data_IF_772401503947
#
_entry.id   IF_772401503947
#
_cell.length_a   1.000
_cell.length_b   1.000
_cell.length_c   1.000
_cell.angle_alpha   90.00
_cell.angle_beta   90.00
_cell.angle_gamma   90.00
#
_symmetry.space_group_name_H-M   'P 1'
#
loop_
_entity.id
_entity.type
_entity.pdbx_description
1 polymer ?
#
# COMPACT_ATOMS: atom_id res chain seq x y z
N UNK A 1 43.25 44.56 -13.49
CA UNK A 1 43.80 43.70 -13.95
C UNK A 1 43.02 42.52 -14.44
N UNK A 2 41.71 42.83 -15.71
CA UNK A 2 40.74 41.21 -15.34
C UNK A 2 41.58 39.95 -16.12
N UNK A 3 41.46 38.95 -16.14
CA UNK A 3 41.45 37.67 -16.94
C UNK A 3 40.59 36.88 -16.70
N UNK A 4 39.67 36.98 -17.61
CA UNK A 4 38.75 36.28 -18.48
C UNK A 4 39.74 35.03 -18.79
N UNK A 5 38.98 33.71 -18.38
CA UNK A 5 39.03 32.21 -18.95
C UNK A 5 37.90 31.76 -19.25
N UNK A 6 38.31 31.20 -20.89
CA UNK A 6 37.17 30.87 -21.68
C UNK A 6 37.01 29.48 -21.71
N UNK A 7 36.47 28.48 -21.57
CA UNK A 7 36.19 27.26 -22.37
C UNK A 7 37.17 26.15 -22.85
N UNK A 8 36.40 24.67 -22.54
CA UNK A 8 35.57 24.10 -23.37
C UNK A 8 35.05 22.36 -23.10
N UNK A 9 34.23 22.24 -23.80
CA UNK A 9 33.52 21.05 -23.90
C UNK A 9 34.31 19.66 -23.52
N UNK A 10 33.83 18.71 -22.99
CA UNK A 10 33.80 17.41 -23.85
C UNK A 10 32.59 16.85 -23.45
N UNK A 11 31.55 16.20 -24.06
CA UNK A 11 30.76 15.14 -24.11
C UNK A 11 31.05 13.79 -24.72
N UNK A 12 31.31 13.20 -23.53
CA UNK A 12 31.05 11.21 -23.59
C UNK A 12 29.79 10.56 -22.90
N UNK A 13 28.71 9.98 -24.08
CA UNK A 13 28.05 9.56 -24.45
C UNK A 13 28.45 7.68 -23.98
N UNK A 14 28.00 7.04 -22.94
CA UNK A 14 28.12 5.70 -22.98
C UNK A 14 27.51 4.69 -21.79
N UNK A 15 26.16 3.93 -22.75
CA UNK A 15 25.39 3.49 -22.82
C UNK A 15 26.06 2.56 -21.71
N UNK A 16 25.57 1.46 -20.78
CA UNK A 16 25.96 0.04 -20.11
C UNK A 16 24.47 -0.52 -19.87
N UNK A 17 23.77 -1.04 -20.16
CA UNK A 17 22.78 -2.07 -19.70
C UNK A 17 23.56 -3.46 -19.52
N UNK A 18 23.61 -4.49 -18.80
CA UNK A 18 23.62 -5.74 -18.69
C UNK A 18 23.50 -6.48 -17.62
N UNK A 19 21.93 -7.54 -17.89
CA UNK A 19 21.58 -8.47 -16.99
C UNK A 19 22.82 -8.92 -16.09
N UNK A 20 22.68 -9.43 -14.58
CA UNK A 20 22.46 -11.20 -14.33
C UNK A 20 21.91 -11.84 -13.94
N UNK A 21 21.51 -12.73 -15.15
CA UNK A 21 20.76 -13.82 -14.43
C UNK A 21 21.73 -15.27 -14.73
N UNK A 22 22.34 -15.96 -13.97
CA UNK A 22 23.16 -17.56 -14.05
C UNK A 22 22.89 -18.00 -12.89
N UNK A 23 22.35 -19.39 -12.92
CA UNK A 23 22.08 -20.54 -11.82
C UNK A 23 23.58 -21.95 -11.45
N UNK A 24 22.84 -21.97 -10.21
CA UNK A 24 23.82 -22.45 -9.57
C UNK A 24 24.63 -23.90 -10.05
N UNK A 25 25.54 -24.36 -9.21
CA UNK A 25 25.81 -26.00 -9.02
C UNK A 25 26.50 -26.23 -7.34
N UNK A 26 26.30 -27.57 -7.44
CA UNK A 26 26.31 -28.02 -6.03
C UNK A 26 28.34 -28.91 -5.45
N UNK A 27 28.28 -29.04 -4.68
CA UNK A 27 28.03 -29.35 -3.25
C UNK A 27 29.03 -30.70 -2.27
N UNK A 28 28.57 -31.38 -1.35
CA UNK A 28 29.26 -32.00 -0.36
C UNK A 28 30.42 -32.10 0.58
N UNK A 29 30.23 -32.44 1.74
CA UNK A 29 29.74 -33.70 2.55
C UNK A 29 29.65 -33.30 3.97
N UNK A 30 29.13 -34.09 4.83
CA UNK A 30 28.87 -34.13 6.33
C UNK A 30 29.65 -33.56 7.50
N UNK A 31 29.41 -33.79 8.63
CA UNK A 31 29.87 -34.56 9.75
C UNK A 31 28.51 -34.77 10.84
N UNK A 32 27.96 -35.48 11.39
CA UNK A 32 27.57 -36.29 12.25
C UNK A 32 27.50 -36.36 13.81
N UNK A 33 26.78 -36.12 14.66
CA UNK A 33 27.15 -36.08 16.14
C UNK A 33 25.42 -36.04 16.50
N UNK A 34 26.03 -37.82 17.78
CA UNK A 34 24.53 -38.20 18.08
C UNK A 34 24.25 -37.68 19.66
N UNK A 35 23.30 -37.75 20.51
CA UNK A 35 23.20 -37.61 21.48
C UNK A 35 21.39 -37.90 21.61
N UNK A 36 21.17 -38.51 23.04
CA UNK A 36 20.28 -39.57 23.62
C UNK A 36 19.02 -38.89 23.77
N UNK A 37 17.83 -39.78 24.24
CA UNK A 37 16.79 -39.87 24.65
C UNK A 37 16.70 -39.50 25.97
N UNK A 38 15.42 -38.85 26.67
CA UNK A 38 14.60 -39.41 27.70
C UNK A 38 13.47 -38.34 27.94
N UNK A 39 12.72 -39.14 28.71
CA UNK A 39 11.04 -38.16 27.99
C UNK A 39 11.13 -37.01 29.23
N UNK A 40 9.61 -36.58 29.06
CA UNK A 40 8.94 -36.15 30.23
C UNK A 40 6.74 -35.71 29.18
N UNK A 41 6.05 -36.39 29.55
CA UNK A 41 4.51 -36.58 28.96
C UNK A 41 4.07 -34.88 29.44
N UNK A 42 3.54 -34.58 28.43
CA UNK A 42 1.52 -34.26 27.85
C UNK A 42 1.72 -33.44 27.02
N UNK A 43 0.74 -33.39 26.04
CA UNK A 43 -0.22 -32.34 25.46
C UNK A 43 -1.54 -33.58 24.92
N UNK A 44 -3.04 -33.25 24.88
CA UNK A 44 -3.47 -33.44 24.21
C UNK A 44 -4.35 -33.09 22.98
N UNK A 45 -4.38 -33.91 22.27
CA UNK A 45 -5.47 -33.95 21.18
C UNK A 45 -5.45 -32.95 20.03
N UNK A 46 -4.60 -33.07 18.99
CA UNK A 46 -6.52 -33.14 17.41
C UNK A 46 -5.38 -33.63 16.55
N UNK A 47 -5.45 -34.43 15.55
CA UNK A 47 -5.19 -35.04 14.38
C UNK A 47 -5.89 -34.34 12.95
N UNK A 48 -5.06 -33.84 12.13
CA UNK A 48 -5.00 -33.86 10.42
C UNK A 48 -3.98 -34.38 9.77
N UNK A 49 -3.75 -35.83 9.00
CA UNK A 49 -3.14 -36.19 8.45
C UNK A 49 -3.79 -37.00 7.32
N UNK A 50 -3.71 -36.39 6.14
CA UNK A 50 -3.92 -36.93 4.49
C UNK A 50 -4.32 -38.09 4.38
N UNK A 51 -5.35 -37.98 3.22
CA UNK A 51 -5.66 -38.74 2.17
C UNK A 51 -5.09 -40.56 1.66
N UNK A 52 -6.01 -41.05 1.96
CA UNK A 52 -6.57 -41.79 0.50
C UNK A 52 -7.73 -42.75 0.84
N UNK A 53 -8.28 -42.88 -0.58
CA UNK A 53 -9.24 -43.33 -1.00
C UNK A 53 -9.69 -44.79 -0.59
N UNK A 54 -11.04 -45.20 -0.17
CA UNK A 54 -11.33 -46.36 -0.13
C UNK A 54 -12.58 -46.49 -1.07
N UNK A 55 -13.09 -46.93 -1.70
CA UNK A 55 -14.12 -47.73 -2.33
C UNK A 55 -15.18 -48.32 -1.42
N UNK A 56 -16.41 -48.25 -1.61
CA UNK A 56 -17.41 -49.28 -1.55
C UNK A 56 -18.40 -49.51 -2.87
N UNK A 57 -18.04 -50.91 -2.85
CA UNK A 57 -19.03 -51.61 -4.58
C UNK A 57 -20.24 -52.29 -3.40
N UNK A 58 -21.22 -52.22 -3.79
CA UNK A 58 -21.96 -53.03 -4.08
C UNK A 58 -22.77 -53.51 -5.20
N UNK A 59 -22.04 -55.42 -5.69
CA UNK A 59 -22.56 -55.70 -7.01
C UNK A 59 -23.89 -55.89 -7.25
N UNK A 60 -24.56 -55.75 -8.69
CA UNK A 60 -24.44 -56.90 -9.51
C UNK A 60 -24.69 -56.93 -10.66
N UNK A 61 -24.06 -57.39 -11.40
CA UNK A 61 -24.57 -57.56 -13.07
C UNK A 61 -23.26 -58.51 -14.17
N UNK A 62 -22.50 -59.00 -14.25
CA UNK A 62 -22.57 -59.77 -15.03
C UNK A 62 -21.33 -59.68 -16.24
N UNK A 63 -20.13 -60.85 -15.67
CA UNK A 63 -19.36 -61.59 -17.13
C UNK A 63 -19.56 -61.18 -18.27
N UNK A 64 -18.73 -61.16 -19.34
CA UNK A 64 -16.63 -60.72 -19.41
C UNK A 64 -17.17 -60.84 -20.82
N UNK A 65 -15.62 -60.94 -21.51
CA UNK A 65 -14.65 -60.89 -22.38
C UNK A 65 -14.99 -60.48 -23.94
N UNK A 66 -14.01 -59.50 -23.70
CA UNK A 66 -12.61 -59.08 -24.93
C UNK A 66 -12.84 -58.89 -26.31
N UNK A 67 -12.81 -57.96 -26.53
CA UNK A 67 -11.93 -57.52 -27.99
C UNK A 67 -12.01 -58.07 -29.27
N UNK A 68 -12.36 -57.65 -30.05
CA UNK A 68 -11.14 -57.10 -31.36
C UNK A 68 -11.99 -56.49 -32.84
N UNK A 69 -11.14 -55.43 -33.27
CA UNK A 69 -11.01 -54.58 -34.24
C UNK A 69 -11.26 -54.91 -35.77
N UNK A 70 -12.09 -54.13 -36.21
CA UNK A 70 -12.00 -53.69 -37.64
C UNK A 70 -13.53 -53.09 -38.43
N UNK A 71 -12.39 -51.94 -39.13
CA UNK A 71 -13.00 -50.49 -39.78
C UNK A 71 -13.47 -50.55 -41.07
N UNK A 72 -14.51 -49.79 -41.57
CA UNK A 72 -14.47 -49.16 -42.98
C UNK A 72 -16.10 -48.52 -43.24
N UNK A 73 -16.52 -47.69 -43.92
CA UNK A 73 -16.49 -46.44 -44.42
C UNK A 73 -17.50 -46.16 -45.09
N UNK A 74 -17.45 -44.57 -44.45
CA UNK A 74 -17.61 -43.42 -45.11
C UNK A 74 -19.26 -43.07 -45.96
N UNK A 75 -20.06 -42.43 -45.53
CA UNK A 75 -20.07 -41.41 -47.36
C UNK A 75 -21.18 -40.05 -46.51
N UNK A 76 -20.54 -38.73 -46.87
CA UNK A 76 -20.46 -37.50 -46.52
C UNK A 76 -21.21 -37.04 -47.85
N UNK A 77 -22.93 -36.58 -47.58
CA UNK A 77 -23.66 -35.26 -48.66
C UNK A 77 -24.34 -34.65 -47.74
N UNK A 78 -24.23 -33.42 -47.79
CA UNK A 78 -25.38 -32.00 -48.26
C UNK A 78 -26.57 -31.60 -47.20
N UNK A 79 -25.97 -30.54 -46.46
CA UNK A 79 -26.63 -29.16 -46.73
C UNK A 79 -28.16 -29.50 -46.42
N UNK A 80 -28.24 -28.23 -45.29
CA UNK A 80 -29.24 -27.23 -45.61
C UNK A 80 -29.02 -26.13 -44.99
N UNK A 81 -28.78 -24.81 -45.40
CA UNK A 81 -28.57 -23.19 -44.82
C UNK A 81 -29.90 -23.13 -44.32
N UNK A 82 -29.78 -22.57 -43.35
CA UNK A 82 -30.76 -21.95 -42.39
C UNK A 82 -30.15 -21.04 -41.52
N UNK A 83 -30.45 -19.28 -42.34
CA UNK A 83 -30.13 -18.20 -41.86
C UNK A 83 -30.64 -18.03 -40.39
N UNK A 84 -29.14 -17.16 -39.71
CA UNK A 84 -29.40 -16.77 -38.95
C UNK A 84 -29.55 -14.82 -38.75
N UNK A 85 -30.84 -14.93 -39.06
CA UNK A 85 -30.84 -13.58 -39.03
C UNK A 85 -30.41 -12.55 -37.71
N UNK A 86 -29.58 -11.49 -37.91
CA UNK A 86 -28.50 -10.88 -36.97
C UNK A 86 -29.99 -9.99 -36.18
N UNK A 87 -29.94 -10.43 -35.06
CA UNK A 87 -31.15 -9.75 -33.72
C UNK A 87 -30.17 -8.54 -33.58
N UNK A 88 -30.27 -7.23 -34.09
CA UNK A 88 -29.73 -5.91 -33.32
C UNK A 88 -30.47 -5.96 -32.50
N UNK A 89 -29.62 -5.78 -31.11
CA UNK A 89 -29.87 -5.75 -29.47
C UNK A 89 -30.38 -3.87 -29.70
N UNK A 90 -31.53 -3.58 -29.65
CA UNK A 90 -31.79 -2.33 -29.08
C UNK A 90 -31.41 -1.81 -28.26
N UNK A 91 -30.40 -0.87 -28.81
CA UNK A 91 -29.76 0.05 -27.35
C UNK A 91 -30.59 0.58 -26.93
N UNK A 92 -31.06 0.90 -25.77
CA UNK A 92 -32.24 1.82 -25.10
C UNK A 92 -30.96 3.26 -24.51
N UNK A 93 -30.69 3.84 -25.12
CA UNK A 93 -30.14 4.98 -24.76
C UNK A 93 -30.62 5.48 -23.62
N UNK A 94 -30.57 5.62 -22.30
CA UNK A 94 -30.83 6.36 -21.31
C UNK A 94 -30.61 7.58 -21.26
N UNK A 95 -31.62 8.53 -21.50
CA UNK A 95 -31.94 9.74 -21.96
C UNK A 95 -30.84 10.58 -20.27
N UNK A 96 -29.78 10.58 -20.51
CA UNK A 96 -29.01 11.53 -19.45
C UNK A 96 -28.72 12.83 -20.26
N UNK A 97 -28.60 14.28 -19.30
CA UNK A 97 -28.33 15.04 -19.44
C UNK A 97 -26.84 15.47 -19.91
N UNK A 98 -26.34 14.32 -20.13
CA UNK A 98 -24.49 15.05 -20.86
C UNK A 98 -24.97 13.20 -21.27
N UNK A 99 -23.05 13.59 -22.82
CA UNK A 99 -22.93 12.52 -23.32
C UNK A 99 -21.63 12.23 -22.75
N UNK A 100 -21.62 10.86 -23.53
CA UNK A 100 -20.19 9.99 -22.51
C UNK A 100 -19.29 9.91 -23.66
N UNK A 101 -17.73 10.34 -24.24
CA UNK A 101 -16.85 9.82 -25.12
C UNK A 101 -16.26 8.99 -24.31
N UNK A 102 -16.72 7.53 -25.01
CA UNK A 102 -16.12 6.39 -23.93
C UNK A 102 -14.77 6.44 -25.17
N UNK A 103 -13.20 6.21 -24.20
CA UNK A 103 -12.12 5.94 -24.96
C UNK A 103 -11.92 4.86 -25.43
N UNK A 104 -11.13 4.21 -26.62
CA UNK A 104 -10.35 3.40 -27.19
C UNK A 104 -10.28 2.23 -26.58
N UNK A 105 -9.49 2.86 -25.44
CA UNK A 105 -9.27 1.72 -24.50
C UNK A 105 -8.96 2.74 -23.38
N UNK A 106 -9.32 2.07 -22.10
CA UNK A 106 -9.14 3.18 -20.41
C UNK A 106 -7.70 3.42 -20.34
N UNK A 107 -8.13 4.33 -19.67
CA UNK A 107 -6.69 5.14 -19.27
C UNK A 107 -6.63 5.23 -17.99
N UNK A 108 -5.05 4.60 -17.44
CA UNK A 108 -5.07 4.50 -16.10
C UNK A 108 -4.97 6.50 -15.58
N UNK A 109 -5.63 7.32 -14.36
CA UNK A 109 -5.33 8.33 -14.02
C UNK A 109 -5.08 8.29 -12.25
N UNK A 110 -5.18 9.17 -11.88
CA UNK A 110 -4.94 9.55 -10.34
C UNK A 110 -6.03 10.07 -9.86
N UNK A 111 -6.78 10.07 -8.40
CA UNK A 111 -6.98 11.02 -7.69
C UNK A 111 -6.12 12.08 -7.17
N UNK A 112 -6.62 13.22 -7.82
CA UNK A 112 -5.90 14.28 -7.30
C UNK A 112 -6.09 15.05 -5.86
N UNK A 113 -7.43 14.54 -5.34
CA UNK A 113 -8.06 14.52 -4.06
C UNK A 113 -9.14 13.32 -3.70
N UNK A 114 -9.27 13.60 -2.39
CA UNK A 114 -10.51 12.66 -2.17
C UNK A 114 -11.69 13.21 -2.61
N UNK A 115 -12.17 12.52 -4.09
CA UNK A 115 -13.27 12.85 -4.90
C UNK A 115 -14.71 12.01 -4.27
N UNK A 116 -15.86 12.24 -4.72
CA UNK A 116 -17.28 11.62 -4.00
C UNK A 116 -17.37 10.58 -5.50
N UNK A 117 -17.62 9.65 -5.26
CA UNK A 117 -17.99 8.49 -6.66
C UNK A 117 -19.40 8.88 -6.51
N UNK A 118 -20.24 8.91 -7.76
CA UNK A 118 -21.30 9.33 -7.68
C UNK A 118 -22.23 8.25 -9.14
N UNK A 119 -23.39 8.29 -9.16
CA UNK A 119 -23.99 7.29 -10.00
C UNK A 119 -24.37 8.31 -11.31
N UNK A 120 -24.18 9.52 -11.42
CA UNK A 120 -23.94 9.93 -12.29
C UNK A 120 -23.27 11.77 -12.50
N UNK A 121 -23.09 11.77 -13.69
CA UNK A 121 -21.92 13.06 -13.92
C UNK A 121 -22.86 14.39 -13.18
N UNK A 122 -22.87 14.50 -12.27
CA UNK A 122 -23.14 16.13 -11.28
C UNK A 122 -23.21 15.51 -9.94
N UNK A 123 -23.66 16.98 -9.02
CA UNK A 123 -23.42 17.16 -8.23
C UNK A 123 -24.60 16.31 -7.38
N UNK A 124 -26.02 16.27 -8.16
CA UNK A 124 -27.17 15.88 -7.93
C UNK A 124 -27.64 14.32 -7.64
N UNK A 125 -26.69 13.92 -8.36
CA UNK A 125 -26.77 12.47 -8.51
C UNK A 125 -25.86 11.93 -6.69
N UNK A 126 -26.45 10.87 -6.84
CA UNK A 126 -27.13 9.69 -5.68
C UNK A 126 -25.09 9.70 -5.32
N UNK A 127 -24.66 10.37 -4.16
CA UNK A 127 -23.07 9.19 -3.90
C UNK A 127 -23.41 8.10 -3.31
N UNK A 128 -22.41 7.55 -4.27
CA UNK A 128 -22.19 5.69 -4.15
C UNK A 128 -20.75 5.61 -2.67
N UNK A 129 -20.29 6.29 -3.13
CA UNK A 129 -18.68 6.49 -2.18
C UNK A 129 -17.77 7.46 -2.21
N UNK A 130 -16.73 7.08 -1.71
CA UNK A 130 -15.66 8.01 -2.14
C UNK A 130 -14.20 7.32 -2.38
N UNK A 131 -13.29 8.05 -3.27
CA UNK A 131 -11.82 7.20 -3.81
C UNK A 131 -11.24 8.24 -3.30
N UNK A 132 -10.08 7.74 -2.24
CA UNK A 132 -9.18 8.30 -1.50
C UNK A 132 -8.31 9.15 -2.49
N UNK A 133 -7.42 10.31 -2.08
CA UNK A 133 -6.29 10.90 -3.39
C UNK A 133 -5.65 9.70 -3.41
N UNK A 134 -4.45 9.97 -4.41
CA UNK A 134 -3.44 9.17 -4.97
C UNK A 134 -4.11 7.66 -5.70
N UNK A 135 -5.12 7.51 -5.27
CA UNK A 135 -5.59 6.16 -5.74
C UNK A 135 -5.98 6.01 -7.55
N UNK A 136 -5.48 5.18 -7.86
CA UNK A 136 -5.25 4.73 -9.25
C UNK A 136 -6.84 4.33 -9.90
N UNK A 137 -7.24 4.97 -11.02
CA UNK A 137 -8.58 5.07 -11.74
C UNK A 137 -8.59 4.81 -13.09
N UNK A 138 -9.28 3.40 -13.42
CA UNK A 138 -9.67 2.88 -14.41
C UNK A 138 -10.52 3.57 -15.31
N UNK A 139 -10.25 4.59 -16.07
CA UNK A 139 -11.28 6.04 -16.66
C UNK A 139 -11.47 5.54 -18.20
N UNK A 140 -12.99 4.96 -18.53
CA UNK A 140 -13.64 4.79 -19.43
C UNK A 140 -14.01 5.75 -20.32
N UNK A 141 -13.82 6.72 -20.00
CA UNK A 141 -14.69 7.81 -20.82
C UNK A 141 -14.68 9.06 -20.07
N UNK A 142 -15.01 9.69 -21.48
CA UNK A 142 -15.26 11.52 -20.34
C UNK A 142 -16.39 12.50 -20.89
N UNK A 143 -17.26 13.03 -20.08
CA UNK A 143 -18.26 13.88 -20.16
C UNK A 143 -18.10 15.30 -20.87
N UNK A 144 -19.02 15.40 -21.34
CA UNK A 144 -19.84 16.81 -22.29
C UNK A 144 -19.39 18.06 -20.71
N UNK A 145 -19.97 17.85 -19.71
CA UNK A 145 -19.65 18.32 -18.85
C UNK A 145 -18.43 18.32 -17.53
N UNK A 146 -17.46 17.51 -18.04
CA UNK A 146 -16.13 17.57 -17.18
C UNK A 146 -15.67 16.12 -16.09
N UNK A 147 -16.88 15.48 -16.33
CA UNK A 147 -16.63 14.22 -15.05
C UNK A 147 -15.99 12.79 -15.59
N UNK A 148 -15.16 12.29 -15.30
CA UNK A 148 -14.93 10.87 -15.81
C UNK A 148 -15.48 9.70 -15.85
N UNK A 149 -16.14 8.89 -16.39
CA UNK A 149 -16.97 7.61 -15.93
C UNK A 149 -15.79 6.61 -15.93
N UNK A 150 -15.61 6.01 -14.99
CA UNK A 150 -14.40 4.77 -14.19
C UNK A 150 -15.54 3.82 -13.69
N UNK A 151 -14.21 2.39 -14.45
CA UNK A 151 -14.99 1.29 -13.20
C UNK A 151 -15.21 1.29 -12.18
N UNK A 152 -16.24 0.80 -11.03
CA UNK A 152 -16.11 0.87 -9.77
C UNK A 152 -17.16 -0.36 -9.42
N UNK A 153 -16.75 -1.12 -8.74
CA UNK A 153 -17.01 -2.25 -8.74
C UNK A 153 -17.56 -3.35 -9.56
N UNK A 154 -18.33 -3.47 -9.76
CA UNK A 154 -19.40 -4.38 -10.90
C UNK A 154 -19.67 -3.59 -12.24
N UNK A 155 -19.56 -2.25 -12.06
CA UNK A 155 -20.04 -1.31 -12.72
C UNK A 155 -19.45 -0.06 -13.00
N UNK A 156 -19.81 0.81 -13.17
CA UNK A 156 -19.32 2.16 -13.65
C UNK A 156 -20.07 3.26 -13.02
N UNK A 157 -19.16 4.33 -12.37
CA UNK A 157 -19.60 5.57 -12.10
C UNK A 157 -19.27 7.17 -12.36
N UNK A 158 -19.45 7.60 -11.63
CA UNK A 158 -18.89 9.34 -12.08
C UNK A 158 -17.86 9.84 -11.15
N UNK A 159 -16.94 10.64 -11.41
CA UNK A 159 -16.33 11.51 -10.83
C UNK A 159 -16.14 12.94 -11.41
N UNK A 160 -15.85 13.41 -10.38
CA UNK A 160 -15.39 14.97 -10.98
C UNK A 160 -14.19 15.17 -11.47
N UNK A 161 -13.88 15.67 -13.00
CA UNK A 161 -12.56 15.37 -13.61
C UNK A 161 -11.57 16.97 -12.75
N UNK A 162 -11.88 18.00 -12.24
CA UNK A 162 -11.33 18.56 -11.32
C UNK A 162 -10.49 18.34 -10.63
N UNK A 163 -10.70 17.17 -10.27
CA UNK A 163 -9.88 16.23 -9.07
C UNK A 163 -8.83 14.89 -9.72
N UNK A 164 -9.00 14.64 -11.04
CA UNK A 164 -8.13 13.83 -11.67
C UNK A 164 -6.77 14.42 -12.13
N UNK A 165 -6.07 13.71 -12.44
CA UNK A 165 -4.40 14.37 -12.67
C UNK A 165 -3.76 12.68 -13.38
N UNK A 166 -3.04 13.25 -14.49
CA UNK A 166 -2.74 12.01 -15.54
C UNK A 166 -1.61 11.27 -14.63
N UNK A 167 -0.97 12.01 -14.01
CA UNK A 167 0.46 11.38 -13.21
C UNK A 167 -0.28 11.06 -11.60
N UNK A 168 0.21 10.09 -10.89
CA UNK A 168 0.41 10.05 -9.40
C UNK A 168 0.62 11.20 -8.95
N UNK A 169 -0.31 11.99 -8.37
CA UNK A 169 0.21 13.39 -7.55
C UNK A 169 0.89 13.31 -6.60
N UNK A 170 1.61 13.88 -6.13
CA UNK A 170 3.01 13.85 -5.51
C UNK A 170 2.08 13.71 -3.75
N UNK A 171 2.17 13.23 -2.57
CA UNK A 171 1.72 13.42 -1.76
C UNK A 171 2.02 14.59 -0.99
N UNK A 172 1.86 15.73 -0.71
CA UNK A 172 2.77 16.69 0.40
C UNK A 172 3.01 16.35 1.71
N UNK A 173 2.06 15.01 2.31
CA UNK A 173 2.15 14.69 3.64
C UNK A 173 1.85 13.25 3.79
N UNK A 174 2.76 12.53 3.87
CA UNK A 174 3.30 10.88 4.04
C UNK A 174 2.83 10.76 5.68
N UNK A 175 2.08 10.13 6.52
CA UNK A 175 2.37 9.44 7.61
C UNK A 175 2.88 7.78 7.90
N UNK A 176 3.87 7.49 8.85
CA UNK A 176 4.33 6.33 8.61
C UNK A 176 4.41 5.47 10.57
N UNK A 177 3.37 4.99 10.29
CA UNK A 177 3.69 4.56 12.35
C UNK A 177 2.69 3.63 12.52
N UNK A 178 2.62 3.63 13.76
CA UNK A 178 1.34 2.19 14.19
C UNK A 178 0.16 2.82 14.63
N UNK A 179 -0.20 2.35 15.85
CA UNK A 179 -2.11 2.40 16.03
C UNK A 179 -1.81 3.77 16.54
N UNK A 180 -1.21 4.74 16.86
CA UNK A 180 -1.10 6.12 16.90
C UNK A 180 -1.22 6.97 15.93
N UNK A 181 -0.60 6.40 14.80
CA UNK A 181 -0.92 6.84 13.22
C UNK A 181 -1.92 6.53 12.46
N UNK A 182 -2.79 5.03 13.17
CA UNK A 182 -4.14 5.24 12.76
C UNK A 182 -5.29 5.78 12.73
N UNK A 183 -5.00 6.23 14.36
CA UNK A 183 -6.16 6.90 15.12
C UNK A 183 -5.43 8.63 14.62
N UNK A 184 -4.37 9.16 14.54
CA UNK A 184 -4.23 10.29 13.82
C UNK A 184 -5.08 10.30 12.42
N UNK A 185 -4.84 9.16 11.62
CA UNK A 185 -5.24 9.09 10.09
C UNK A 185 -7.42 9.27 10.57
N UNK A 186 -8.06 8.26 11.64
CA UNK A 186 -9.30 8.53 11.76
C UNK A 186 -9.65 9.68 12.41
N UNK A 187 -8.72 10.70 13.09
CA UNK A 187 -8.82 12.14 13.70
C UNK A 187 -9.55 13.19 12.59
N UNK A 188 -8.36 13.23 11.63
CA UNK A 188 -8.34 14.19 10.18
C UNK A 188 -8.13 14.02 9.20
N UNK A 189 -8.07 12.60 8.95
CA UNK A 189 -8.97 11.99 7.50
C UNK A 189 -7.65 12.00 6.91
N UNK A 190 -8.05 11.78 5.54
CA UNK A 190 -7.22 11.44 4.07
C UNK A 190 -7.05 12.00 2.82
N UNK A 191 -7.91 13.18 3.11
CA UNK A 191 -7.86 14.11 1.47
C UNK A 191 -6.80 14.85 0.62
N UNK A 192 -5.24 14.90 1.92
CA UNK A 192 -4.39 15.65 1.22
C UNK A 192 -2.86 15.02 1.96
N UNK A 193 -3.71 13.55 2.37
CA UNK A 193 -2.22 13.11 3.20
C UNK A 193 -2.28 11.57 2.86
N UNK A 194 -1.54 11.00 3.10
CA UNK A 194 -1.82 9.41 3.32
C UNK A 194 -0.92 8.50 4.51
N UNK A 195 -0.79 7.60 4.59
CA UNK A 195 -0.67 6.80 5.66
C UNK A 195 -0.60 5.31 5.54
N UNK A 196 0.64 5.05 5.22
CA UNK A 196 1.38 3.40 6.18
C UNK A 196 1.52 3.13 7.35
N UNK A 197 0.09 2.92 7.87
CA UNK A 197 0.28 2.98 8.99
C UNK A 197 -0.51 1.69 9.26
N UNK A 198 -0.49 0.80 10.59
CA UNK A 198 -1.07 -0.37 10.86
C UNK A 198 -1.15 -0.46 12.64
N UNK A 199 -2.48 -0.73 13.58
CA UNK A 199 -2.50 -1.39 14.73
C UNK A 199 -1.46 -2.29 15.52
N UNK A 200 -1.11 -2.37 16.39
CA UNK A 200 -0.13 -3.50 17.23
C UNK A 200 1.13 -3.44 16.54
N UNK A 201 1.64 -2.77 15.50
CA UNK A 201 2.83 -2.90 14.77
C UNK A 201 4.27 -2.13 15.35
N UNK A 202 5.09 -2.51 15.01
CA UNK A 202 6.03 -1.95 15.66
C UNK A 202 7.38 -2.28 14.24
N UNK A 203 8.56 -2.44 14.38
CA UNK A 203 10.04 -2.17 13.85
C UNK A 203 9.62 -3.16 13.11
N UNK A 204 9.04 -4.57 13.15
CA UNK A 204 9.09 -5.67 12.40
C UNK A 204 8.64 -5.39 10.90
N UNK A 205 7.28 -4.93 11.49
CA UNK A 205 6.36 -4.26 10.28
C UNK A 205 7.04 -3.12 9.37
N UNK A 206 7.62 -2.38 10.01
CA UNK A 206 8.21 -1.09 9.34
C UNK A 206 9.58 -1.64 8.86
N UNK A 207 10.26 -2.50 9.02
CA UNK A 207 11.55 -3.32 8.31
C UNK A 207 10.36 -3.44 6.75
N UNK A 208 9.60 -4.73 7.17
CA UNK A 208 8.88 -5.82 6.40
C UNK A 208 7.80 -5.22 5.24
N UNK A 209 7.26 -4.41 5.80
CA UNK A 209 6.32 -4.17 4.75
C UNK A 209 5.70 -2.51 4.60
N UNK A 210 5.84 -1.69 5.39
CA UNK A 210 5.63 -0.44 5.51
C UNK A 210 6.92 0.32 4.21
N UNK A 211 7.87 -0.06 4.70
CA UNK A 211 8.97 0.02 2.99
C UNK A 211 8.86 0.61 1.84
N UNK A 212 8.13 -1.06 1.45
CA UNK A 212 7.33 -1.03 0.52
C UNK A 212 6.44 -0.14 0.03
N UNK A 213 5.62 -0.19 0.89
CA UNK A 213 4.41 0.99 0.76
C UNK A 213 5.07 1.96 0.27
N UNK A 214 5.99 2.61 1.58
CA UNK A 214 5.89 4.03 1.41
C UNK A 214 6.47 4.32 -0.05
N UNK A 215 7.08 3.18 -0.87
CA UNK A 215 7.66 3.58 -2.18
C UNK A 215 6.44 4.01 -3.34
N UNK A 216 4.80 3.49 -3.11
CA UNK A 216 3.76 3.74 -3.42
C UNK A 216 2.86 4.86 -3.61
N UNK A 217 3.53 5.47 -1.75
CA UNK A 217 2.86 6.65 -1.75
C UNK A 217 3.71 7.78 -2.11
N UNK A 218 5.19 7.79 -1.88
CA UNK A 218 5.51 8.63 -1.51
C UNK A 218 7.24 9.26 -2.86
N UNK A 219 7.14 10.29 -3.23
CA UNK A 219 7.97 11.14 -4.05
C UNK A 219 8.36 12.20 -4.17
N UNK A 220 9.06 12.75 -5.15
CA UNK A 220 9.51 14.26 -4.89
C UNK A 220 8.97 14.64 -5.11
N UNK A 221 9.12 15.66 -3.81
CA UNK A 221 8.16 17.05 -3.09
C UNK A 221 7.32 16.40 -1.72
N UNK A 222 7.44 15.21 -1.68
CA UNK A 222 6.82 14.83 -0.25
C UNK A 222 7.64 14.99 0.97
N UNK A 223 6.99 15.56 1.80
CA UNK A 223 7.29 15.24 3.36
C UNK A 223 6.64 14.04 4.10
N UNK A 224 7.56 13.05 4.81
CA UNK A 224 7.29 12.13 5.18
C UNK A 224 7.59 12.55 6.68
N UNK A 225 6.83 11.71 7.21
CA UNK A 225 6.43 12.17 9.38
C UNK A 225 6.40 10.40 9.81
N UNK A 226 7.96 10.35 10.06
CA UNK A 226 7.91 8.94 10.67
C UNK A 226 7.37 8.70 12.53
N UNK A 227 6.08 8.10 12.39
CA UNK A 227 5.40 8.05 13.86
C UNK A 227 5.48 6.11 14.41
N UNK A 228 6.88 5.95 14.57
CA UNK A 228 6.55 4.59 15.35
C UNK A 228 7.65 4.66 16.91
N UNK A 229 7.89 3.20 17.42
CA UNK A 229 8.67 3.43 18.46
C UNK A 229 7.84 2.57 19.79
N UNK A 230 6.82 3.33 19.93
CA UNK A 230 6.07 3.37 21.06
C UNK A 230 5.50 1.84 21.62
N UNK A 231 5.47 0.63 20.48
CA UNK A 231 5.38 -0.53 20.67
C UNK A 231 6.19 -1.48 21.58
N UNK A 232 7.47 -0.94 20.74
CA UNK A 232 8.51 -1.66 20.70
C UNK A 232 10.11 -0.75 21.40
N UNK A 233 10.12 0.18 22.21
CA UNK A 233 11.04 1.22 22.78
C UNK A 233 12.60 0.79 23.09
N UNK A 234 12.58 -0.75 23.14
CA UNK A 234 14.21 -1.37 23.16
C UNK A 234 14.62 -1.57 21.68
N UNK A 235 13.96 -1.25 20.54
CA UNK A 235 14.39 -1.57 19.47
C UNK A 235 15.18 0.38 18.90
N UNK A 236 15.35 1.30 19.66
CA UNK A 236 15.87 2.36 19.22
C UNK A 236 17.00 2.54 18.09
N UNK A 237 18.56 1.60 18.45
CA UNK A 237 19.28 1.18 17.53
C UNK A 237 18.99 0.72 16.35
N UNK A 238 17.73 -0.31 16.22
CA UNK A 238 17.83 -1.01 14.95
C UNK A 238 16.43 0.50 14.31
N UNK A 239 15.65 0.93 14.93
CA UNK A 239 14.75 2.05 14.34
C UNK A 239 15.84 2.99 13.33
N UNK A 240 16.89 3.47 14.12
CA UNK A 240 18.10 4.50 14.10
C UNK A 240 18.79 3.96 12.60
N UNK A 241 19.53 2.77 12.64
CA UNK A 241 20.01 1.99 11.40
C UNK A 241 19.71 1.72 10.55
N UNK A 242 18.38 1.33 10.61
CA UNK A 242 17.48 1.26 9.42
C UNK A 242 16.87 2.28 8.86
N UNK A 243 16.78 3.64 9.59
CA UNK A 243 16.14 4.77 8.93
C UNK A 243 17.08 5.29 8.05
N UNK A 244 18.52 5.51 8.85
CA UNK A 244 19.90 6.10 8.16
C UNK A 244 19.92 5.14 6.99
N UNK A 245 20.00 3.73 6.94
CA UNK A 245 20.75 3.18 5.70
C UNK A 245 19.22 3.22 4.41
N UNK A 246 18.29 4.02 4.83
CA UNK A 246 16.74 3.94 3.51
C UNK A 246 16.95 6.11 3.27
N UNK A 247 17.86 6.83 4.34
CA UNK A 247 18.13 8.38 3.93
C UNK A 247 18.28 8.43 2.43
N UNK A 248 19.54 7.84 1.95
CA UNK A 248 20.11 8.17 0.63
C UNK A 248 18.96 7.74 -0.32
N UNK A 249 18.00 6.93 -0.26
CA UNK A 249 17.18 6.24 -1.35
C UNK A 249 16.04 7.49 -1.21
N UNK A 250 15.36 7.98 -0.09
CA UNK A 250 14.59 8.98 -0.02
C UNK A 250 14.71 10.66 -0.17
N UNK A 251 16.18 10.70 -0.11
CA UNK A 251 16.48 12.04 -0.42
C UNK A 251 16.42 11.87 -1.87
N UNK A 252 17.45 11.28 -2.45
CA UNK A 252 17.49 10.66 -4.06
C UNK A 252 16.13 10.71 -4.91
N UNK A 253 14.64 10.25 -3.71
CA UNK A 253 13.52 10.60 -4.42
C UNK A 253 12.63 11.71 -4.12
N UNK A 254 13.74 12.80 -3.56
CA UNK A 254 13.12 14.06 -3.63
C UNK A 254 12.25 13.97 -2.15
N UNK A 255 12.22 12.79 -1.16
CA UNK A 255 11.10 12.60 0.23
C UNK A 255 12.53 13.86 1.38
N UNK A 256 11.40 14.97 1.55
CA UNK A 256 12.19 15.30 3.13
C UNK A 256 11.55 14.59 4.12
N UNK A 257 12.07 14.39 4.89
CA UNK A 257 11.81 13.12 6.25
C UNK A 257 12.44 13.73 7.61
N UNK A 258 10.76 13.58 8.35
CA UNK A 258 10.78 13.82 9.50
C UNK A 258 10.90 12.80 10.82
N UNK A 259 11.33 12.74 11.61
CA UNK A 259 10.83 11.37 12.96
C UNK A 259 10.57 12.84 13.76
N UNK A 260 9.03 12.36 14.46
CA UNK A 260 8.89 12.82 15.03
C UNK A 260 9.41 11.61 16.28
N UNK A 261 8.87 12.45 17.97
CA UNK A 261 9.47 11.92 19.12
C UNK A 261 7.86 11.11 19.51
N UNK A 262 8.67 10.14 20.08
CA UNK A 262 7.25 9.31 20.39
C UNK A 262 6.58 9.81 21.17
N UNK A 263 5.16 10.26 21.66
CA UNK A 263 5.04 11.07 22.19
C UNK A 263 4.14 10.51 23.86
N UNK A 264 3.81 11.14 24.70
CA UNK A 264 3.69 10.97 26.06
C UNK A 264 2.80 10.13 26.33
N UNK A 265 2.90 9.45 27.30
CA UNK A 265 1.69 7.96 28.02
C UNK A 265 1.16 8.68 28.90
N UNK A 266 -0.53 9.00 29.52
CA UNK A 266 -0.75 8.17 30.71
C UNK A 266 -0.97 7.43 31.31
N UNK A 267 -1.80 6.96 32.24
CA UNK A 267 -1.57 5.66 33.09
C UNK A 267 -1.72 4.38 32.49
N UNK A 268 -0.60 4.28 31.31
CA UNK A 268 -0.14 3.03 30.92
C UNK A 268 0.76 1.90 31.55
N UNK A 269 0.35 0.88 31.04
CA UNK A 269 0.40 -0.20 31.59
C UNK A 269 1.75 -1.52 31.04
N UNK A 270 1.67 -0.91 29.64
CA UNK A 270 2.64 -1.47 29.14
C UNK A 270 4.20 -0.57 28.71
N UNK A 271 4.00 0.56 28.65
CA UNK A 271 4.73 1.57 28.63
C UNK A 271 5.05 2.93 29.46
N UNK A 272 6.32 3.00 30.10
CA UNK A 272 6.53 4.51 30.54
C UNK A 272 6.83 5.66 29.95
N UNK A 273 6.44 6.89 30.59
CA UNK A 273 7.39 8.11 29.83
C UNK A 273 8.92 7.94 30.08
N UNK A 274 9.60 7.28 31.02
CA UNK A 274 10.75 7.33 31.34
C UNK A 274 11.58 6.50 30.07
N UNK A 275 10.99 5.13 29.61
CA UNK A 275 11.27 4.82 28.11
C UNK A 275 10.99 5.17 27.06
N UNK A 276 10.04 5.86 27.11
CA UNK A 276 9.98 6.74 26.04
C UNK A 276 10.90 8.25 25.45
N UNK A 277 11.20 8.81 26.64
CA UNK A 277 12.90 9.87 26.89
C UNK A 277 13.50 9.73 26.30
N UNK A 278 14.34 8.46 27.42
CA UNK A 278 15.39 7.60 26.64
C UNK A 278 15.30 6.84 24.96
N UNK A 279 14.42 6.42 24.66
CA UNK A 279 14.39 6.58 23.11
C UNK A 279 14.38 7.19 22.27
N UNK A 280 13.69 8.51 22.68
CA UNK A 280 13.81 9.61 21.89
C UNK A 280 14.77 10.25 21.85
N UNK A 281 15.93 10.41 23.41
CA UNK A 281 17.04 10.55 23.47
C UNK A 281 17.85 10.23 22.22
N UNK A 282 17.85 8.95 22.30
CA UNK A 282 18.28 8.05 21.38
C UNK A 282 18.27 8.14 20.36
N UNK A 283 17.36 8.42 19.66
CA UNK A 283 17.35 8.80 18.26
C UNK A 283 17.24 10.30 17.58
N UNK A 284 16.89 11.31 18.56
CA UNK A 284 17.39 12.73 18.19
C UNK A 284 18.94 12.96 17.98
N UNK A 285 19.54 12.06 18.87
CA UNK A 285 21.17 12.02 18.93
C UNK A 285 21.78 11.25 17.63
N UNK A 286 21.32 10.32 17.44
CA UNK A 286 22.23 9.34 16.37
C UNK A 286 21.37 9.06 14.89
N UNK A 287 20.36 9.37 14.55
CA UNK A 287 19.78 9.47 13.12
C UNK A 287 20.60 10.50 12.35
N UNK A 288 20.39 10.01 11.08
CA UNK A 288 21.36 11.04 10.27
C UNK A 288 20.69 12.38 10.13
N UNK A 289 21.58 13.55 10.18
CA UNK A 289 21.21 15.11 10.30
C UNK A 289 20.19 15.44 9.12
N UNK A 290 20.62 14.94 7.99
CA UNK A 290 19.16 14.94 7.22
C UNK A 290 17.88 14.79 7.64
N UNK A 291 17.41 13.79 8.90
CA UNK A 291 16.29 13.63 9.08
C UNK A 291 15.84 14.27 10.06
N UNK A 292 14.87 15.39 9.93
CA UNK A 292 14.11 16.38 10.92
C UNK A 292 13.68 15.73 11.91
N UNK A 293 13.94 16.51 13.14
CA UNK A 293 13.55 16.11 14.68
C UNK A 293 12.09 16.95 14.50
N UNK A 294 10.77 16.23 15.17
CA UNK A 294 9.60 17.12 15.17
C UNK A 294 9.11 16.64 17.18
N UNK A 295 9.39 17.52 17.75
CA UNK A 295 9.63 17.24 18.81
C UNK A 295 8.09 17.30 19.85
N UNK A 296 7.41 16.12 19.30
CA UNK A 296 5.80 15.98 19.53
C UNK A 296 5.26 15.62 20.68
N UNK A 297 6.67 15.73 21.74
CA UNK A 297 6.53 15.03 23.29
C UNK A 297 6.64 16.22 23.97
N UNK A 298 7.52 17.17 23.93
CA UNK A 298 7.19 18.30 24.57
C UNK A 298 5.92 19.28 24.36
N UNK A 299 5.68 19.45 22.94
CA UNK A 299 4.61 19.93 22.65
C UNK A 299 3.18 19.18 23.27
N UNK A 300 2.73 18.22 23.31
CA UNK A 300 1.89 17.22 24.32
C UNK A 300 1.92 17.84 25.99
N UNK A 301 2.99 17.46 26.00
CA UNK A 301 3.74 17.68 27.25
C UNK A 301 2.99 18.98 28.36
N UNK A 302 3.51 20.01 27.25
CA UNK A 302 3.07 21.18 27.19
C UNK A 302 1.41 21.65 27.69
N UNK A 303 0.99 21.60 26.49
CA UNK A 303 -0.32 21.41 26.04
C UNK A 303 -1.61 20.70 26.83
N UNK A 304 -1.13 19.97 27.57
CA UNK A 304 -1.92 18.79 27.93
C UNK A 304 -2.74 17.56 26.69
N UNK A 305 -2.66 16.40 27.07
CA UNK A 305 -3.07 15.29 26.66
C UNK A 305 -3.99 14.58 27.44
N UNK A 306 -5.23 13.84 26.27
CA UNK A 306 -6.13 12.79 27.25
C UNK A 306 -6.01 11.28 26.64
N UNK A 307 -5.86 10.29 27.40
CA UNK A 307 -5.41 8.93 27.07
C UNK A 307 -6.90 8.44 27.72
N UNK A 308 -7.69 7.86 27.15
CA UNK A 308 -8.94 7.28 27.45
C UNK A 308 -8.31 5.63 28.13
N UNK A 309 -7.28 5.18 27.59
CA UNK A 309 -6.51 3.84 27.53
C UNK A 309 -5.18 3.89 28.15
N UNK A 310 -5.15 5.27 28.52
CA UNK A 310 -3.46 5.34 29.29
C UNK A 310 -2.27 5.61 27.88
N UNK A 311 -2.75 5.10 26.90
CA UNK A 311 -1.92 5.19 25.11
C UNK A 311 -2.15 5.90 24.25
N UNK A 312 -3.68 5.76 23.90
CA UNK A 312 -3.76 6.23 22.65
C UNK A 312 -4.55 7.54 23.05
N UNK A 313 -4.86 8.40 22.38
CA UNK A 313 -5.27 9.88 22.59
C UNK A 313 -6.75 10.28 22.20
N UNK A 314 -7.21 11.15 22.79
CA UNK A 314 -8.61 11.47 22.34
C UNK A 314 -8.63 12.11 20.80
N UNK A 315 -9.82 11.88 20.30
CA UNK A 315 -9.57 12.58 19.04
C UNK A 315 -9.29 14.16 18.89
N UNK A 316 -10.05 14.96 20.11
CA UNK A 316 -9.39 16.61 19.73
C UNK A 316 -7.76 16.39 19.80
N UNK A 317 -7.15 15.90 21.23
CA UNK A 317 -5.58 15.72 21.02
C UNK A 317 -4.98 15.35 19.86
N UNK A 318 -5.31 14.25 19.13
CA UNK A 318 -5.22 13.74 17.87
C UNK A 318 -5.38 14.92 16.97
N UNK A 319 -6.40 16.04 16.58
CA UNK A 319 -5.86 17.45 15.85
C UNK A 319 -5.14 17.83 16.22
N UNK A 320 -4.81 18.46 17.57
CA UNK A 320 -3.91 19.25 17.75
C UNK A 320 -2.61 19.16 17.75
N UNK A 321 -2.34 17.28 17.77
CA UNK A 321 -1.07 17.03 17.38
C UNK A 321 -1.02 17.02 15.76
N UNK A 322 -1.72 17.05 14.79
CA UNK A 322 -1.56 16.96 13.76
C UNK A 322 -1.55 18.67 13.50
N UNK A 323 -2.19 19.16 14.02
CA UNK A 323 -2.01 20.60 13.53
C UNK A 323 -0.49 21.35 14.18
N UNK A 324 0.30 20.62 15.02
CA UNK A 324 1.39 20.83 15.66
C UNK A 324 2.48 20.53 14.26
N UNK A 325 2.22 19.05 13.86
CA UNK A 325 3.15 18.30 12.88
C UNK A 325 3.29 19.31 11.78
N UNK A 326 1.99 20.17 11.06
CA UNK A 326 1.70 20.78 10.14
C UNK A 326 2.34 22.15 10.75
N UNK A 327 2.03 22.84 11.62
CA UNK A 327 3.32 24.07 12.15
C UNK A 327 4.63 23.91 11.85
N UNK A 328 4.98 22.77 12.38
CA UNK A 328 6.52 22.72 12.57
C UNK A 328 7.00 22.53 10.74
N UNK A 329 6.22 21.69 10.08
CA UNK A 329 6.29 21.05 8.61
C UNK A 329 6.61 22.14 7.44
N UNK A 330 6.21 23.34 7.94
CA UNK A 330 5.09 24.34 7.18
C UNK A 330 6.36 25.69 6.81
N UNK A 331 7.45 25.38 8.39
CA UNK A 331 8.32 26.76 8.31
C UNK A 331 9.31 26.48 7.92
N UNK A 332 9.84 24.87 7.27
CA UNK A 332 10.88 24.35 6.56
C UNK A 332 10.52 24.66 5.13
N UNK A 333 9.56 24.76 4.11
CA UNK A 333 8.92 25.43 2.92
C UNK A 333 9.79 26.72 2.64
#
# INVERSE_FOLDING_TARGET
>A
MFKKKKNKNQIILGSFAAAFSVVALAGLIADKHIATVEAAQNENTLVAGEVLNVQIDEALGEDELAGAAVTETVDIVAATEASIEASSEEVIEEVRPYTVTVYESPLIMYAGATINVRSGAGTDYTKLGRITWGSELTVLGVTDNNWYEISYGDGTAFISGDYVTSELPSVPYLFVGDSRTVQLKNAVGTTDKAYVAKVGEGYSWFKNTALSEIQEYAGNGTTMIINFGVNDLANASKYISLINSYIDVWDAAGITVYYSSVTPVGNCNSVSNAQIESFNAQLQSELDPRIKWIDSYSYLTQTGFSTPDGLHYDKNTYKNLYSYYMSVVATDV
#
